data_IF_327107569891
#
_entry.id   IF_327107569891
#
_cell.length_a   1.000
_cell.length_b   1.000
_cell.length_c   1.000
_cell.angle_alpha   90.00
_cell.angle_beta   90.00
_cell.angle_gamma   90.00
#
_symmetry.space_group_name_H-M   'P 1'
#
loop_
_entity.id
_entity.type
_entity.pdbx_description
1 polymer ?
#
# COMPACT_ATOMS: atom_id res chain seq x y z
N UNK A 1 20.69 -25.89 -4.96
CA UNK A 1 19.90 -25.14 -5.84
C UNK A 1 20.29 -25.83 -7.37
N UNK A 2 19.56 -26.35 -8.19
CA UNK A 2 19.86 -26.68 -9.53
C UNK A 2 20.27 -26.14 -10.12
N UNK A 3 20.48 -26.28 -11.19
CA UNK A 3 21.65 -25.60 -12.35
C UNK A 3 20.74 -24.18 -13.18
N UNK A 4 19.44 -24.88 -13.56
CA UNK A 4 18.27 -23.70 -13.85
C UNK A 4 18.08 -23.16 -13.56
N UNK A 5 17.82 -22.69 -11.66
CA UNK A 5 17.02 -22.19 -11.15
C UNK A 5 18.77 -20.65 -10.93
N UNK A 6 20.35 -21.35 -10.77
CA UNK A 6 21.13 -20.47 -10.58
C UNK A 6 20.98 -19.67 -11.86
N UNK A 7 20.77 -19.78 -13.11
CA UNK A 7 20.22 -19.79 -14.13
C UNK A 7 19.54 -17.80 -14.42
N UNK A 8 18.58 -18.49 -14.02
CA UNK A 8 17.36 -17.94 -13.75
C UNK A 8 17.71 -16.85 -12.51
N UNK A 9 17.67 -16.65 -11.85
CA UNK A 9 18.48 -16.36 -10.27
C UNK A 9 19.13 -14.96 -10.74
N UNK A 10 20.12 -15.89 -11.39
CA UNK A 10 21.30 -14.26 -12.16
C UNK A 10 20.52 -13.63 -12.42
N UNK A 11 19.78 -13.98 -14.15
CA UNK A 11 19.13 -13.61 -15.24
C UNK A 11 18.59 -11.98 -14.69
N UNK A 12 17.84 -12.55 -13.81
CA UNK A 12 16.59 -11.86 -13.09
C UNK A 12 17.56 -10.33 -12.24
N UNK A 13 18.70 -10.99 -11.40
CA UNK A 13 18.89 -10.13 -10.72
C UNK A 13 19.85 -8.92 -11.05
N UNK A 14 20.19 -9.63 -12.80
CA UNK A 14 20.61 -8.58 -13.97
C UNK A 14 19.81 -8.00 -14.13
N UNK A 15 18.20 -7.73 -14.78
CA UNK A 15 17.32 -7.30 -14.90
C UNK A 15 16.63 -7.49 -16.87
N UNK A 16 17.37 -8.86 -16.92
CA UNK A 16 17.55 -9.40 -17.96
C UNK A 16 16.49 -10.23 -18.16
N UNK A 17 15.94 -9.43 -19.54
CA UNK A 17 14.88 -10.62 -20.35
C UNK A 17 15.61 -12.28 -20.95
N UNK A 18 14.59 -12.98 -21.47
CA UNK A 18 14.98 -14.14 -21.77
C UNK A 18 15.43 -13.85 -23.09
N UNK A 19 15.31 -13.00 -23.93
CA UNK A 19 15.34 -12.50 -25.37
C UNK A 19 16.38 -11.52 -25.10
N UNK A 20 17.16 -10.46 -24.29
CA UNK A 20 18.20 -10.19 -23.88
C UNK A 20 19.86 -10.92 -23.51
N UNK A 21 19.06 -12.34 -22.64
CA UNK A 21 19.94 -13.10 -22.58
C UNK A 21 20.44 -13.91 -23.69
N UNK A 22 19.26 -14.27 -24.46
CA UNK A 22 19.28 -14.79 -25.68
C UNK A 22 20.03 -14.14 -26.54
N UNK A 23 20.40 -12.47 -26.97
CA UNK A 23 20.78 -11.95 -27.64
C UNK A 23 22.29 -12.12 -27.23
N UNK A 24 22.84 -11.60 -25.85
CA UNK A 24 24.00 -11.63 -25.48
C UNK A 24 24.91 -13.36 -25.85
N UNK A 25 24.33 -14.25 -25.61
CA UNK A 25 24.44 -15.23 -25.57
C UNK A 25 24.75 -16.09 -27.10
N UNK A 26 24.41 -15.20 -27.90
CA UNK A 26 23.68 -15.90 -28.74
C UNK A 26 23.04 -17.56 -29.28
N UNK A 27 22.40 -17.77 -27.80
CA UNK A 27 21.33 -18.48 -27.86
C UNK A 27 20.20 -18.52 -28.36
N UNK A 28 19.34 -19.36 -28.71
CA UNK A 28 17.88 -19.26 -28.67
C UNK A 28 17.13 -19.32 -27.62
N UNK A 29 16.13 -18.24 -27.64
CA UNK A 29 15.44 -18.03 -26.26
C UNK A 29 14.68 -19.38 -26.17
N UNK A 30 14.00 -19.48 -26.73
CA UNK A 30 13.53 -21.15 -26.90
C UNK A 30 14.53 -21.87 -25.92
N UNK A 31 15.54 -21.87 -26.31
CA UNK A 31 16.67 -22.54 -25.57
C UNK A 31 17.10 -22.59 -24.06
N UNK A 32 17.22 -21.23 -23.88
CA UNK A 32 17.68 -20.70 -22.74
C UNK A 32 16.08 -21.14 -21.90
N UNK A 33 14.71 -20.40 -22.43
CA UNK A 33 13.47 -21.51 -21.58
C UNK A 33 13.55 -22.65 -20.82
N UNK A 34 13.62 -23.63 -21.65
CA UNK A 34 14.05 -25.21 -22.28
C UNK A 34 15.12 -25.29 -20.47
N UNK A 35 16.66 -24.15 -20.31
CA UNK A 35 17.32 -24.20 -19.63
C UNK A 35 16.71 -23.87 -18.43
N UNK A 36 16.08 -22.49 -18.10
CA UNK A 36 15.47 -22.16 -17.17
C UNK A 36 14.36 -22.94 -16.59
N UNK A 37 13.67 -23.55 -17.64
CA UNK A 37 12.56 -24.93 -16.91
C UNK A 37 13.39 -26.41 -16.61
N UNK A 38 14.46 -26.64 -17.03
CA UNK A 38 15.06 -27.77 -16.61
C UNK A 38 14.81 -28.70 -17.80
N UNK A 39 13.79 -28.07 -18.47
CA UNK A 39 13.68 -29.17 -19.93
C UNK A 39 14.93 -29.90 -20.31
N UNK A 40 16.18 -29.44 -20.56
CA UNK A 40 17.39 -29.43 -21.73
C UNK A 40 18.70 -29.12 -20.34
N UNK A 41 19.71 -30.24 -20.56
CA UNK A 41 20.48 -29.87 -19.73
C UNK A 41 22.05 -28.91 -21.02
N UNK A 42 22.31 -28.18 -20.35
CA UNK A 42 22.86 -27.04 -21.48
C UNK A 42 24.79 -28.14 -21.53
N UNK A 43 25.54 -27.99 -22.23
CA UNK A 43 26.70 -28.21 -23.01
C UNK A 43 27.58 -26.99 -22.15
N UNK A 44 28.74 -28.02 -22.13
CA UNK A 44 30.13 -27.55 -21.27
C UNK A 44 29.77 -25.37 -22.10
N UNK A 45 29.80 -25.94 -23.58
CA UNK A 45 30.35 -24.74 -24.48
C UNK A 45 29.08 -23.38 -23.56
N UNK A 46 27.73 -23.86 -24.03
CA UNK A 46 26.48 -23.13 -23.67
C UNK A 46 26.74 -22.51 -22.03
N UNK A 47 26.92 -23.36 -21.03
CA UNK A 47 27.50 -23.03 -20.15
C UNK A 47 28.30 -21.85 -19.43
N UNK A 48 29.63 -22.09 -20.38
CA UNK A 48 30.53 -20.65 -20.43
C UNK A 48 30.45 -19.49 -20.53
N UNK A 49 29.03 -19.52 -21.87
CA UNK A 49 28.77 -18.33 -22.68
C UNK A 49 27.34 -17.90 -21.72
N UNK A 50 26.87 -18.86 -21.49
CA UNK A 50 26.06 -17.99 -19.85
C UNK A 50 26.31 -17.53 -19.11
N UNK A 51 27.20 -18.39 -18.00
CA UNK A 51 28.60 -18.01 -17.04
C UNK A 51 28.79 -16.49 -17.37
N UNK A 52 29.90 -16.12 -18.44
CA UNK A 52 29.95 -14.51 -19.13
C UNK A 52 29.07 -13.60 -19.18
N UNK A 53 28.20 -13.83 -19.93
CA UNK A 53 26.75 -13.14 -19.94
C UNK A 53 26.10 -12.81 -18.33
N UNK A 54 26.35 -13.55 -17.45
CA UNK A 54 25.78 -13.77 -15.75
C UNK A 54 26.61 -12.95 -15.55
N UNK A 55 27.69 -12.66 -15.58
CA UNK A 55 29.37 -12.72 -14.70
C UNK A 55 29.09 -13.03 -13.67
N UNK A 56 29.07 -14.56 -14.07
CA UNK A 56 29.12 -15.28 -12.71
C UNK A 56 30.25 -16.82 -13.45
N UNK A 57 31.14 -16.97 -12.05
CA UNK A 57 32.43 -18.08 -12.68
C UNK A 57 31.74 -19.14 -13.14
N UNK A 58 32.13 -20.05 -14.07
CA UNK A 58 31.49 -20.98 -14.55
C UNK A 58 31.48 -22.27 -13.44
N UNK A 59 32.24 -22.57 -12.12
CA UNK A 59 32.73 -22.89 -11.29
C UNK A 59 31.24 -23.13 -10.26
N UNK A 60 30.84 -21.81 -10.45
CA UNK A 60 29.34 -21.48 -9.09
C UNK A 60 28.34 -22.41 -10.28
N UNK A 61 28.21 -22.16 -11.37
CA UNK A 61 27.59 -22.84 -11.90
C UNK A 61 27.43 -24.29 -12.02
N UNK A 62 28.21 -24.98 -12.18
CA UNK A 62 28.70 -26.49 -12.19
C UNK A 62 28.78 -27.07 -10.55
N UNK A 63 28.80 -26.27 -9.61
CA UNK A 63 29.61 -27.15 -8.46
C UNK A 63 28.49 -27.11 -7.41
N UNK A 64 27.42 -28.06 -7.37
CA UNK A 64 26.62 -28.44 -6.13
C UNK A 64 26.95 -27.92 -5.16
N UNK A 65 26.45 -26.68 -4.87
CA UNK A 65 26.28 -26.21 -3.48
C UNK A 65 25.41 -26.79 -2.88
N UNK A 66 26.65 -27.55 -1.22
CA UNK A 66 25.93 -28.36 -0.68
C UNK A 66 24.52 -27.25 -0.34
N UNK A 67 23.07 -28.47 -0.57
CA UNK A 67 21.92 -27.70 0.26
C UNK A 67 21.88 -27.57 1.75
N UNK A 68 22.64 -26.76 2.07
CA UNK A 68 22.76 -26.25 3.32
C UNK A 68 22.01 -24.31 3.44
N UNK A 69 21.17 -24.38 4.09
CA UNK A 69 20.70 -22.95 4.28
C UNK A 69 19.88 -22.19 2.62
N UNK A 70 19.24 -22.55 1.67
CA UNK A 70 17.86 -22.02 1.66
C UNK A 70 16.74 -22.36 2.68
N UNK A 71 16.61 -21.85 3.76
CA UNK A 71 15.48 -22.41 4.38
C UNK A 71 14.17 -21.89 4.02
N UNK A 72 13.44 -22.79 3.39
CA UNK A 72 11.92 -22.61 3.21
C UNK A 72 11.39 -21.47 4.33
N UNK A 73 11.77 -19.73 3.80
CA UNK A 73 11.06 -18.91 4.51
C UNK A 73 9.72 -19.24 4.04
N UNK A 74 8.99 -19.98 5.47
CA UNK A 74 7.49 -19.87 4.67
C UNK A 74 7.15 -18.28 5.84
N UNK A 75 6.09 -17.49 4.88
CA UNK A 75 5.81 -16.37 4.92
C UNK A 75 4.90 -16.88 6.42
N UNK A 76 5.56 -15.54 7.55
CA UNK A 76 4.67 -15.84 8.78
C UNK A 76 3.41 -15.40 8.60
N UNK A 77 2.38 -16.65 8.48
CA UNK A 77 1.22 -16.01 8.44
C UNK A 77 0.32 -14.55 9.23
N UNK A 78 0.97 -14.87 10.50
CA UNK A 78 0.33 -14.37 11.43
C UNK A 78 1.07 -12.89 11.99
N UNK A 79 2.22 -12.80 10.69
CA UNK A 79 3.00 -11.11 10.87
C UNK A 79 2.17 -10.98 9.71
N UNK A 80 1.68 -11.77 8.42
CA UNK A 80 0.76 -10.92 7.34
C UNK A 80 -0.60 -10.74 8.32
N UNK A 81 -1.45 -11.56 8.93
CA UNK A 81 -2.50 -11.11 9.23
C UNK A 81 -2.23 -9.76 10.19
N UNK A 82 -1.62 -9.72 11.01
CA UNK A 82 -1.27 -8.17 12.34
C UNK A 82 -1.14 -7.33 10.86
N UNK A 83 -0.66 -7.66 9.63
CA UNK A 83 -0.18 -6.12 8.77
C UNK A 83 -1.90 -5.61 8.02
N UNK A 84 -2.27 -7.14 7.71
CA UNK A 84 -3.87 -6.54 7.18
C UNK A 84 -4.49 -6.11 8.67
N UNK A 85 -4.58 -6.15 9.61
CA UNK A 85 -4.83 -6.00 10.87
C UNK A 85 -4.28 -4.20 11.12
N UNK A 86 -3.58 -4.28 10.46
CA UNK A 86 -2.89 -2.61 10.61
C UNK A 86 -3.08 -1.46 9.96
N UNK A 87 -3.95 -1.97 8.77
CA UNK A 87 -4.77 -1.38 7.44
C UNK A 87 -5.67 -0.82 7.86
N UNK A 88 -6.23 -1.63 8.71
CA UNK A 88 -7.76 -1.04 9.43
C UNK A 88 -7.57 -0.16 10.30
N UNK A 89 -6.39 0.56 10.77
CA UNK A 89 -5.78 1.81 11.59
C UNK A 89 -6.56 3.17 10.78
N UNK A 90 -6.45 3.38 9.57
CA UNK A 90 -7.07 4.46 9.03
C UNK A 90 -8.36 4.83 9.19
N UNK A 91 -9.24 3.02 9.56
CA UNK A 91 -10.45 3.46 10.41
C UNK A 91 -10.59 4.67 11.49
N UNK A 92 -9.43 4.24 13.00
CA UNK A 92 -9.26 5.02 13.46
C UNK A 92 -8.92 6.45 13.68
N UNK A 93 -8.09 6.84 12.55
CA UNK A 93 -6.99 8.19 12.68
C UNK A 93 -8.44 9.30 12.19
N UNK A 94 -10.04 9.24 12.03
CA UNK A 94 -10.56 10.17 11.63
C UNK A 94 -11.22 10.49 13.50
N UNK A 95 -11.34 9.41 13.87
CA UNK A 95 -12.00 9.23 15.18
C UNK A 95 -10.76 9.63 16.34
N UNK A 96 -9.76 9.67 16.16
CA UNK A 96 -8.82 10.23 16.68
C UNK A 96 -8.74 12.16 17.26
N UNK A 97 -9.41 12.58 15.70
CA UNK A 97 -9.04 13.82 15.87
C UNK A 97 -9.90 14.79 16.73
N UNK A 98 -11.17 13.92 17.58
CA UNK A 98 -11.60 14.89 18.77
C UNK A 98 -10.71 14.34 20.16
N UNK A 99 -9.84 13.62 20.42
CA UNK A 99 -9.30 13.13 21.48
C UNK A 99 -8.03 14.30 21.16
N UNK A 100 -7.45 14.92 20.95
CA UNK A 100 -6.61 15.89 20.88
C UNK A 100 -6.89 17.16 21.62
N UNK A 101 -8.04 17.77 20.54
CA UNK A 101 -8.72 18.93 21.41
C UNK A 101 -8.84 18.81 22.95
N UNK A 102 -9.23 17.52 23.45
CA UNK A 102 -9.88 17.05 24.56
C UNK A 102 -8.62 16.86 25.79
N UNK A 103 -7.48 16.07 24.92
CA UNK A 103 -6.24 16.02 25.82
C UNK A 103 -5.57 17.47 26.25
N UNK A 104 -5.81 18.45 25.21
CA UNK A 104 -4.95 19.72 25.43
C UNK A 104 -6.26 20.21 26.59
N UNK A 105 -7.35 20.63 26.64
CA UNK A 105 -8.04 20.61 27.79
C UNK A 105 -7.98 20.40 29.33
N UNK A 106 -7.75 18.93 29.01
CA UNK A 106 -7.49 17.90 30.20
C UNK A 106 -6.15 18.36 31.02
N UNK A 107 -5.11 18.61 30.22
CA UNK A 107 -4.08 18.90 30.42
C UNK A 107 -3.59 20.15 30.47
N UNK A 108 -4.62 21.13 30.07
CA UNK A 108 -4.11 22.50 30.94
C UNK A 108 -4.74 23.07 32.09
N UNK A 109 -3.92 23.90 32.45
CA UNK A 109 -4.25 24.92 33.89
C UNK A 109 -5.42 25.76 33.72
N UNK A 110 -6.68 25.56 33.07
CA UNK A 110 -7.35 27.01 32.99
C UNK A 110 -8.53 26.99 33.78
N UNK A 111 -9.11 27.82 33.44
CA UNK A 111 -10.34 28.32 34.28
C UNK A 111 -11.36 27.60 33.80
N UNK A 112 -12.72 27.28 34.43
CA UNK A 112 -14.08 26.67 34.32
C UNK A 112 -14.51 27.02 33.01
N UNK A 113 -14.56 28.79 32.86
CA UNK A 113 -15.03 28.58 31.74
C UNK A 113 -14.79 28.52 30.35
N UNK A 114 -13.05 28.62 30.39
CA UNK A 114 -12.50 28.44 29.39
C UNK A 114 -12.43 26.19 29.10
N UNK A 115 -12.61 25.90 29.75
CA UNK A 115 -12.94 24.18 29.95
C UNK A 115 -13.77 23.92 29.37
N UNK A 116 -15.39 25.03 29.74
CA UNK A 116 -17.00 24.82 29.81
C UNK A 116 -17.10 25.09 27.59
N UNK A 117 -16.12 26.14 27.23
CA UNK A 117 -15.95 26.61 26.09
C UNK A 117 -15.37 25.23 25.38
N UNK A 118 -14.57 24.72 25.53
CA UNK A 118 -13.61 24.17 24.59
C UNK A 118 -14.48 22.78 24.46
N UNK A 119 -14.78 22.45 25.72
CA UNK A 119 -15.73 20.96 25.34
C UNK A 119 -17.06 21.56 24.53
N UNK A 120 -17.88 22.76 24.14
CA UNK A 120 -19.16 22.76 23.81
C UNK A 120 -18.16 22.84 21.77
N UNK A 121 -16.96 23.15 21.75
CA UNK A 121 -16.23 23.01 20.15
C UNK A 121 -15.66 21.78 20.33
N UNK A 122 -15.25 20.77 20.96
CA UNK A 122 -15.08 19.89 21.07
C UNK A 122 -16.74 18.66 20.54
N UNK A 123 -17.96 19.13 21.78
CA UNK A 123 -19.17 18.69 20.98
C UNK A 123 -19.43 19.11 19.62
N UNK A 124 -19.22 19.98 18.98
CA UNK A 124 -19.44 20.62 17.89
C UNK A 124 -18.70 19.64 16.67
N UNK A 125 -17.61 19.72 16.81
CA UNK A 125 -16.39 18.43 16.12
C UNK A 125 -16.84 17.36 15.55
N UNK A 126 -17.17 16.69 17.03
CA UNK A 126 -17.96 15.40 16.73
C UNK A 126 -19.32 15.48 16.03
N UNK A 127 -20.22 16.45 16.24
CA UNK A 127 -21.36 16.04 15.58
C UNK A 127 -20.85 16.66 14.00
N UNK A 128 -19.92 17.50 13.40
CA UNK A 128 -19.59 17.46 12.45
C UNK A 128 -18.99 16.21 11.31
N UNK A 129 -17.87 15.55 12.08
CA UNK A 129 -17.39 14.31 11.84
C UNK A 129 -18.63 13.53 11.59
N UNK A 130 -19.52 13.20 12.31
CA UNK A 130 -20.69 11.75 12.17
C UNK A 130 -21.32 12.60 11.04
N UNK A 131 -21.86 13.96 10.72
CA UNK A 131 -22.72 14.56 10.04
C UNK A 131 -21.84 14.24 8.57
N UNK A 132 -20.44 14.28 8.13
CA UNK A 132 -19.59 13.87 6.99
C UNK A 132 -19.81 12.73 6.90
N UNK A 133 -19.22 11.62 7.83
CA UNK A 133 -19.57 10.49 7.51
C UNK A 133 -20.91 9.95 6.70
N UNK A 134 -21.97 10.15 7.44
CA UNK A 134 -23.06 9.78 6.98
C UNK A 134 -23.61 10.65 5.67
N UNK A 135 -23.11 11.49 5.13
CA UNK A 135 -23.65 12.60 3.95
C UNK A 135 -22.71 11.39 3.40
N UNK A 136 -21.00 10.83 3.07
CA UNK A 136 -20.49 10.08 2.40
C UNK A 136 -21.04 8.41 2.01
N UNK A 137 -21.68 8.21 3.12
CA UNK A 137 -22.47 7.07 2.95
C UNK A 137 -23.73 6.83 2.44
N UNK A 138 -24.68 7.95 2.41
CA UNK A 138 -25.78 8.29 2.04
C UNK A 138 -25.63 8.79 0.64
N UNK A 139 -24.43 9.41 -0.07
CA UNK A 139 -23.60 9.36 -1.63
C UNK A 139 -23.39 7.76 -2.29
N UNK A 140 -22.84 7.17 -1.44
CA UNK A 140 -22.45 5.69 -2.08
C UNK A 140 -24.15 4.93 -2.00
N UNK A 141 -25.23 5.05 -0.95
CA UNK A 141 -26.16 4.29 -1.20
C UNK A 141 -26.91 4.45 -2.44
N UNK A 142 -27.25 6.06 -2.73
CA UNK A 142 -27.41 6.32 -4.15
C UNK A 142 -26.91 6.35 -4.66
N UNK A 143 -25.40 6.36 -5.20
CA UNK A 143 -24.78 5.90 -6.58
C UNK A 143 -25.14 4.01 -6.81
N UNK A 144 -25.34 3.66 -5.71
CA UNK A 144 -25.40 2.00 -5.71
C UNK A 144 -27.47 2.03 -6.55
N UNK A 145 -28.44 3.23 -6.02
CA UNK A 145 -29.45 2.92 -6.21
C UNK A 145 -29.49 3.01 -7.88
N UNK A 146 -28.75 4.11 -8.07
CA UNK A 146 -28.63 4.69 -9.29
C UNK A 146 -27.94 3.91 -10.49
N UNK A 147 -27.47 3.05 -10.32
CA UNK A 147 -26.85 2.06 -10.87
C UNK A 147 -27.57 0.41 -10.79
N UNK A 148 -28.32 0.64 -9.86
CA UNK A 148 -29.57 -0.81 -9.88
C UNK A 148 -30.71 -0.47 -10.68
N UNK A 149 -31.22 1.11 -10.31
CA UNK A 149 -32.78 1.18 -11.21
C UNK A 149 -32.07 1.97 -12.70
N UNK A 150 -31.59 2.78 -12.85
CA UNK A 150 -31.08 3.32 -14.08
C UNK A 150 -30.17 3.09 -14.68
N UNK A 151 -28.80 2.30 -14.93
CA UNK A 151 -27.62 1.36 -15.02
C UNK A 151 -26.47 2.90 -15.39
N UNK A 152 -26.95 4.25 -14.75
CA UNK A 152 -25.84 5.07 -14.26
C UNK A 152 -24.70 5.14 -13.85
N UNK A 153 -23.35 4.76 -14.36
CA UNK A 153 -22.46 4.43 -13.56
C UNK A 153 -21.71 5.88 -13.18
N UNK A 154 -21.60 5.70 -12.35
CA UNK A 154 -20.85 7.21 -11.66
C UNK A 154 -21.39 8.37 -11.70
N UNK A 155 -22.56 8.52 -11.24
CA UNK A 155 -23.47 9.75 -11.31
C UNK A 155 -22.68 10.63 -10.47
N UNK A 156 -22.64 10.58 -9.12
CA UNK A 156 -22.19 11.67 -8.16
C UNK A 156 -20.70 11.40 -8.24
N UNK A 157 -20.03 12.00 -8.34
CA UNK A 157 -18.21 11.90 -7.75
C UNK A 157 -18.36 12.43 -6.41
N UNK A 158 -17.43 10.98 -5.26
CA UNK A 158 -17.27 11.14 -3.93
C UNK A 158 -16.78 12.50 -3.68
N UNK A 159 -15.83 12.79 -4.93
CA UNK A 159 -15.34 14.39 -4.42
C UNK A 159 -15.69 15.59 -4.15
N UNK A 160 -17.11 15.79 -4.94
CA UNK A 160 -17.92 17.00 -4.41
C UNK A 160 -18.58 16.89 -3.13
N UNK A 161 -18.89 15.89 -2.76
CA UNK A 161 -19.69 16.40 -1.22
C UNK A 161 -18.62 16.27 -0.58
N UNK A 162 -17.82 15.92 -0.50
CA UNK A 162 -16.54 15.61 0.39
C UNK A 162 -15.69 16.98 0.44
N UNK A 163 -15.12 17.76 -0.74
CA UNK A 163 -14.51 18.94 -0.75
C UNK A 163 -15.84 20.57 -0.58
N UNK A 164 -16.67 20.10 -0.95
CA UNK A 164 -18.00 21.07 -0.06
C UNK A 164 -18.28 21.20 1.39
N UNK A 165 -17.84 19.77 2.18
CA UNK A 165 -18.10 19.71 3.37
C UNK A 165 -16.85 20.15 4.35
N UNK A 166 -15.52 20.05 3.05
CA UNK A 166 -14.52 20.50 4.20
C UNK A 166 -14.31 22.34 3.85
N UNK A 167 -14.66 22.70 3.02
CA UNK A 167 -15.18 24.52 2.79
C UNK A 167 -16.11 24.79 3.67
N UNK A 168 -17.05 24.37 3.80
CA UNK A 168 -17.62 24.40 5.04
C UNK A 168 -17.78 24.10 6.60
N UNK A 169 -16.96 23.28 6.89
CA UNK A 169 -15.90 23.15 8.27
C UNK A 169 -15.07 24.44 8.20
N UNK A 170 -13.81 24.49 7.15
CA UNK A 170 -12.98 25.86 7.44
C UNK A 170 -13.74 26.86 7.43
N UNK A 171 -14.77 27.47 6.46
CA UNK A 171 -15.37 28.91 6.83
C UNK A 171 -16.21 28.94 8.45
N UNK A 172 -16.76 27.41 8.81
CA UNK A 172 -17.32 27.58 10.40
C UNK A 172 -16.13 27.54 11.55
N UNK A 173 -15.18 27.14 11.23
CA UNK A 173 -13.97 26.99 12.33
C UNK A 173 -13.45 28.36 12.13
N UNK A 174 -13.31 28.79 10.92
CA UNK A 174 -12.80 30.66 10.80
C UNK A 174 -13.70 31.53 11.56
N UNK A 175 -15.01 31.37 11.56
CA UNK A 175 -16.25 32.17 12.38
C UNK A 175 -16.04 31.58 13.94
N UNK A 176 -16.08 30.41 14.03
CA UNK A 176 -15.66 30.25 15.66
C UNK A 176 -13.93 30.90 16.38
N UNK A 177 -13.47 31.15 15.38
CA UNK A 177 -12.01 31.87 15.92
C UNK A 177 -12.48 33.26 16.37
N UNK A 178 -13.01 33.82 15.27
CA UNK A 178 -13.20 35.20 15.35
C UNK A 178 -14.15 35.87 16.82
N UNK A 179 -15.19 34.57 16.87
CA UNK A 179 -15.64 34.41 18.15
C UNK A 179 -15.30 34.72 19.53
N UNK A 180 -13.99 33.77 19.44
CA UNK A 180 -13.61 33.53 20.46
C UNK A 180 -12.54 34.81 21.01
N UNK A 181 -12.12 35.36 19.89
CA UNK A 181 -10.72 36.28 20.29
C UNK A 181 -11.76 37.82 20.45
N UNK A 182 -13.15 37.82 20.60
CA UNK A 182 -14.33 38.87 21.07
C UNK A 182 -14.39 38.87 22.73
N UNK A 183 -13.90 37.63 23.67
CA UNK A 183 -13.52 37.94 24.60
C UNK A 183 -12.39 37.53 25.87
#
# INVERSE_FOLDING_TARGET
>A
MELKEKILLARKQKGLTQEELAELTNINVRTIQRIENGETTPRVFTLKTLAAALSIPFETLVTPVPSASIQDEKVDARVLEKVHLACYAYLVLPLIHWVVPMLVLKFSNTNHLTKEAGNKIVRQQIFWVVTVTFVMLFTVMLNFILVYYWGIRHAIHYLIPAFTMYILHAVRLYRQGKEIVKY
#
